data_IF_987366688556
#
_entry.id   IF_987366688556
#
_cell.length_a   1.000
_cell.length_b   1.000
_cell.length_c   1.000
_cell.angle_alpha   90.00
_cell.angle_beta   90.00
_cell.angle_gamma   90.00
#
_symmetry.space_group_name_H-M   'P 1'
#
loop_
_entity.id
_entity.type
_entity.pdbx_description
1 polymer ?
#
# COMPACT_ATOMS: atom_id res chain seq x y z
N UNK A 1 17.64 -27.07 -1.03
CA UNK A 1 18.24 -26.79 -0.24
C UNK A 1 19.33 -27.27 0.88
N UNK A 2 18.91 -28.79 1.36
CA UNK A 2 19.66 -29.53 1.67
C UNK A 2 19.99 -28.98 3.10
N UNK A 3 18.93 -28.33 3.70
CA UNK A 3 19.11 -27.91 5.17
C UNK A 3 18.39 -28.16 6.59
N UNK A 4 18.37 -29.33 7.37
CA UNK A 4 17.13 -29.35 8.02
C UNK A 4 16.43 -28.53 8.44
N UNK A 5 14.70 -28.79 8.92
CA UNK A 5 13.92 -27.94 9.25
C UNK A 5 14.02 -27.04 10.18
N UNK A 6 14.94 -27.11 11.03
CA UNK A 6 15.69 -26.73 12.46
C UNK A 6 16.33 -25.50 12.02
N UNK A 7 17.23 -25.61 11.33
CA UNK A 7 18.36 -24.78 10.59
C UNK A 7 17.42 -23.68 9.97
N UNK A 8 15.85 -24.22 8.85
CA UNK A 8 15.49 -23.15 8.21
C UNK A 8 14.42 -22.35 9.45
N UNK A 9 13.88 -22.82 10.34
CA UNK A 9 13.36 -22.48 10.97
C UNK A 9 13.87 -21.19 12.07
N UNK A 10 14.99 -21.58 12.57
CA UNK A 10 15.66 -20.01 12.93
C UNK A 10 16.71 -19.29 12.07
N UNK A 11 16.67 -19.40 11.10
CA UNK A 11 16.64 -18.49 9.84
C UNK A 11 15.55 -17.58 9.45
N UNK A 12 14.63 -18.02 9.18
CA UNK A 12 13.33 -17.15 9.80
C UNK A 12 12.72 -16.64 10.60
N UNK A 13 13.09 -17.12 11.65
CA UNK A 13 13.22 -16.01 12.75
C UNK A 13 14.26 -15.00 13.42
N UNK A 14 15.38 -15.26 12.28
CA UNK A 14 16.26 -14.14 12.39
C UNK A 14 15.62 -13.48 11.76
N UNK A 15 15.30 -13.60 10.40
CA UNK A 15 14.93 -12.63 9.18
C UNK A 15 13.46 -11.95 9.75
N UNK A 16 12.74 -12.35 10.45
CA UNK A 16 11.54 -11.97 11.28
C UNK A 16 11.83 -11.12 11.85
N UNK A 17 13.38 -11.25 13.11
CA UNK A 17 13.39 -10.21 14.06
C UNK A 17 14.41 -8.80 13.27
N UNK A 18 15.25 -9.08 12.30
CA UNK A 18 16.03 -8.23 11.53
C UNK A 18 15.08 -7.30 11.23
N UNK A 19 13.47 -7.48 10.66
CA UNK A 19 13.09 -6.44 9.99
C UNK A 19 12.88 -7.11 8.44
N UNK A 20 13.98 -7.65 8.36
CA UNK A 20 13.68 -8.83 6.86
C UNK A 20 12.72 -9.22 5.96
N UNK A 21 12.18 -10.06 7.13
CA UNK A 21 10.81 -10.70 6.92
C UNK A 21 9.54 -9.25 7.71
N UNK A 22 8.59 -8.69 7.53
CA UNK A 22 8.01 -7.89 7.80
C UNK A 22 6.79 -8.79 8.50
N UNK A 23 6.13 -9.26 7.60
CA UNK A 23 4.62 -9.65 7.99
C UNK A 23 4.91 -11.42 6.78
N UNK A 24 3.61 -11.93 6.56
CA UNK A 24 3.14 -12.92 5.91
C UNK A 24 1.34 -12.45 5.67
N UNK A 25 1.44 -12.30 4.00
CA UNK A 25 0.02 -11.47 3.87
C UNK A 25 -0.76 -12.81 2.66
N UNK A 26 -2.01 -12.97 2.92
CA UNK A 26 -2.44 -13.58 1.46
C UNK A 26 -3.03 -12.52 0.77
N UNK A 27 -2.83 -12.37 -0.75
CA UNK A 27 -2.95 -11.43 -1.56
C UNK A 27 -4.06 -12.13 -2.39
N UNK A 28 -5.04 -11.27 -1.77
CA UNK A 28 -6.61 -11.58 -2.33
C UNK A 28 -6.70 -11.26 -4.14
N UNK A 29 -7.61 -11.88 -4.74
CA UNK A 29 -7.96 -11.82 -6.06
C UNK A 29 -8.71 -10.46 -5.71
N UNK A 30 -8.89 -9.20 -5.79
CA UNK A 30 -9.51 -8.15 -5.66
C UNK A 30 -10.86 -8.25 -6.92
N UNK A 31 -10.49 -8.53 -8.00
CA UNK A 31 -11.80 -8.77 -8.79
C UNK A 31 -12.52 -9.65 -8.11
N UNK A 32 -12.41 -10.91 -7.96
CA UNK A 32 -13.11 -12.03 -7.14
C UNK A 32 -14.08 -11.06 -6.25
N UNK A 33 -13.69 -9.96 -5.78
CA UNK A 33 -14.57 -9.58 -4.57
C UNK A 33 -15.08 -7.95 -4.96
N UNK A 34 -15.54 -7.77 -6.03
CA UNK A 34 -16.14 -6.46 -6.96
C UNK A 34 -15.38 -5.03 -6.46
N UNK A 35 -13.81 -5.88 -6.84
CA UNK A 35 -12.95 -4.32 -7.05
C UNK A 35 -12.33 -4.49 -8.28
N UNK A 36 -12.80 -4.24 -9.10
CA UNK A 36 -12.62 -4.49 -11.09
C UNK A 36 -11.14 -3.91 -11.00
N UNK A 37 -11.01 -2.37 -10.46
CA UNK A 37 -10.28 -1.27 -11.25
C UNK A 37 -9.18 -1.50 -10.14
N UNK A 38 -8.06 -0.64 -10.98
CA UNK A 38 -7.05 -0.06 -9.89
C UNK A 38 -7.07 1.28 -10.36
N UNK A 39 -6.96 2.05 -9.77
CA UNK A 39 -6.95 3.65 -10.33
C UNK A 39 -5.45 4.15 -9.60
N UNK A 40 -4.91 4.78 -10.25
CA UNK A 40 -3.72 5.08 -9.56
C UNK A 40 -3.88 7.06 -10.00
N UNK A 41 -4.17 7.31 -8.93
CA UNK A 41 -3.71 9.25 -8.72
C UNK A 41 -2.81 9.95 -8.47
N UNK A 42 -2.07 10.87 -8.78
CA UNK A 42 -0.76 11.42 -8.82
C UNK A 42 -1.19 12.78 -7.48
N UNK A 43 -0.64 12.88 -6.65
CA UNK A 43 -0.74 13.86 -6.28
C UNK A 43 0.85 14.97 -5.71
N UNK A 44 0.19 16.20 -5.82
CA UNK A 44 1.41 17.14 -5.56
C UNK A 44 0.99 18.07 -4.23
N UNK A 45 2.05 17.72 -3.17
CA UNK A 45 1.65 18.19 -1.56
C UNK A 45 2.25 19.61 -1.96
N UNK A 46 2.26 20.07 -1.11
CA UNK A 46 3.27 21.78 -0.89
C UNK A 46 4.28 22.12 -0.42
N UNK A 47 4.65 21.40 0.41
CA UNK A 47 5.82 20.88 0.64
C UNK A 47 6.05 19.44 1.13
N UNK A 48 7.37 18.59 1.45
CA UNK A 48 7.72 17.30 2.15
C UNK A 48 6.66 16.93 3.55
N UNK A 49 6.84 18.08 4.28
CA UNK A 49 6.01 17.78 5.63
C UNK A 49 4.74 17.38 5.49
N UNK A 50 3.98 18.72 4.38
CA UNK A 50 2.92 18.17 4.29
C UNK A 50 2.31 17.38 3.18
N UNK A 51 3.49 16.75 2.47
CA UNK A 51 3.06 14.78 1.77
C UNK A 51 3.20 13.76 3.03
N UNK A 52 4.18 13.65 3.88
CA UNK A 52 4.11 13.24 5.01
C UNK A 52 2.93 13.41 5.54
N UNK A 53 2.32 14.16 5.90
CA UNK A 53 1.03 13.96 6.97
C UNK A 53 -0.14 13.87 5.84
N UNK A 54 -0.10 13.81 4.41
CA UNK A 54 -1.08 13.36 3.69
C UNK A 54 -0.96 11.79 3.41
N UNK A 55 0.42 11.22 3.13
CA UNK A 55 0.36 9.66 3.05
C UNK A 55 0.10 8.79 4.78
N UNK A 56 0.41 9.78 5.92
CA UNK A 56 0.09 9.19 6.78
C UNK A 56 -1.55 9.13 7.19
N UNK A 57 -2.08 10.21 7.05
CA UNK A 57 -3.95 9.90 6.84
C UNK A 57 -4.11 8.71 5.88
N UNK A 58 -3.61 8.73 4.42
CA UNK A 58 -3.88 8.26 3.45
C UNK A 58 -4.13 6.63 3.76
N UNK A 59 -2.82 6.02 4.80
CA UNK A 59 -2.13 4.89 4.98
C UNK A 59 -3.65 4.47 5.55
N UNK A 60 -4.64 5.00 6.25
CA UNK A 60 -5.68 4.89 7.34
C UNK A 60 -7.01 4.95 6.37
N UNK A 61 -6.74 5.32 4.89
CA UNK A 61 -8.16 5.36 4.47
C UNK A 61 -9.03 3.73 3.79
N UNK A 62 -9.42 3.55 3.70
CA UNK A 62 -10.13 2.61 3.21
C UNK A 62 -10.42 2.24 1.79
N UNK A 63 -9.84 1.18 0.79
CA UNK A 63 -10.04 1.05 -0.62
C UNK A 63 -8.47 1.35 -1.07
N UNK A 64 -7.76 2.04 -0.40
CA UNK A 64 -6.55 2.45 -0.76
C UNK A 64 -5.85 0.72 -0.59
N UNK A 65 -4.64 0.69 -1.48
CA UNK A 65 -4.24 -0.64 -1.91
C UNK A 65 -2.62 -0.11 -1.75
N UNK A 66 -2.09 0.83 -2.44
CA UNK A 66 -0.95 0.86 -2.46
C UNK A 66 -0.32 2.55 -2.10
N UNK A 67 0.63 3.12 -1.84
CA UNK A 67 1.02 4.35 -1.95
C UNK A 67 2.12 4.38 -2.13
N UNK A 68 2.82 5.26 -3.22
CA UNK A 68 4.50 5.01 -3.86
C UNK A 68 4.52 6.96 -3.56
N UNK A 69 5.82 6.79 -2.41
CA UNK A 69 6.12 8.10 -1.73
C UNK A 69 7.30 8.54 -2.84
N UNK A 70 7.19 9.18 -3.96
CA UNK A 70 8.35 9.70 -4.78
C UNK A 70 9.24 10.69 -3.71
N UNK A 71 10.12 10.82 -4.36
CA UNK A 71 11.31 11.90 -4.65
C UNK A 71 10.93 13.31 -4.49
N UNK A 72 10.66 14.29 -3.26
CA UNK A 72 10.06 15.60 -3.59
C UNK A 72 8.81 15.59 -3.10
N UNK A 73 7.90 16.19 -3.60
CA UNK A 73 6.52 16.62 -2.93
C UNK A 73 5.46 15.70 -3.52
N UNK A 74 5.82 15.08 -4.40
CA UNK A 74 4.61 14.32 -5.38
C UNK A 74 4.82 12.85 -4.96
N UNK A 75 3.58 12.20 -4.59
CA UNK A 75 3.43 11.35 -4.28
C UNK A 75 2.20 10.40 -4.93
N UNK A 76 2.45 8.69 -5.52
CA UNK A 76 1.07 8.13 -6.26
C UNK A 76 0.17 7.18 -4.86
N UNK A 77 -1.31 7.44 -5.44
CA UNK A 77 -1.79 6.47 -4.54
C UNK A 77 -3.20 6.22 -5.28
N UNK A 78 -2.85 4.37 -5.13
CA UNK A 78 -3.77 3.41 -5.62
C UNK A 78 -5.08 3.37 -4.92
N UNK A 79 -6.06 3.28 -5.28
CA UNK A 79 -7.60 2.63 -4.85
C UNK A 79 -7.85 1.85 -5.73
N UNK A 80 -8.58 0.65 -5.10
CA UNK A 80 -8.81 -0.18 -5.89
C UNK A 80 -10.74 0.26 -5.63
N UNK A 81 -11.08 -0.08 -6.98
CA UNK A 81 -12.62 0.06 -6.97
C UNK A 81 -13.91 -0.69 -7.81
N UNK A 82 -14.85 -0.33 -7.48
CA UNK A 82 -15.79 -1.38 -8.26
C UNK A 82 -15.81 -0.19 -9.82
N UNK A 83 -15.89 0.83 -10.04
CA UNK A 83 -15.52 1.61 -11.22
C UNK A 83 -14.97 2.59 -11.15
N UNK A 84 -14.35 3.39 -12.32
CA UNK A 84 -14.06 5.05 -11.96
C UNK A 84 -14.45 5.57 -11.61
N UNK A 85 -16.12 6.06 -11.67
CA UNK A 85 -16.68 6.75 -10.78
C UNK A 85 -16.17 6.75 -9.17
N UNK A 86 -16.45 5.66 -8.86
CA UNK A 86 -16.08 4.95 -7.56
C UNK A 86 -14.74 5.51 -6.94
N UNK A 87 -13.43 4.84 -7.66
CA UNK A 87 -12.91 5.50 -8.04
C UNK A 87 -12.30 7.14 -8.00
N UNK A 88 -12.78 8.12 -8.76
CA UNK A 88 -12.96 9.66 -8.55
C UNK A 88 -12.92 9.98 -7.41
N UNK A 89 -14.33 9.84 -7.09
CA UNK A 89 -14.98 9.83 -5.54
C UNK A 89 -14.11 9.94 -4.14
N UNK A 90 -13.60 8.43 -4.49
CA UNK A 90 -13.17 8.33 -3.05
C UNK A 90 -11.71 9.15 -3.23
N UNK A 91 -11.04 9.43 -4.48
CA UNK A 91 -9.96 10.21 -4.88
C UNK A 91 -10.28 11.63 -4.28
N UNK A 92 -11.52 11.84 -4.95
CA UNK A 92 -11.85 13.75 -4.48
C UNK A 92 -12.31 13.40 -2.93
N UNK A 93 -12.59 12.90 -2.19
CA UNK A 93 -12.62 12.81 -0.74
C UNK A 93 -10.98 13.08 -0.16
N UNK A 94 -10.22 12.30 -0.44
CA UNK A 94 -8.83 12.50 0.27
C UNK A 94 -8.26 13.47 -0.43
N UNK A 95 -8.74 14.02 -1.41
CA UNK A 95 -7.92 15.22 -2.37
C UNK A 95 -8.13 17.27 -1.13
N UNK A 96 -9.39 16.92 0.03
CA UNK A 96 -9.94 17.58 0.71
C UNK A 96 -9.56 17.96 2.28
#
# INVERSE_FOLDING_TARGET
MGLDEKTVRLRIRKMEREGFIQYYQAIPNLRLLGQSLAYLCNFQATNVTTKKRAIDSFCEADGIIDIADYLGESFGVTVSAASEEDAQQTMAKLAK
#
